data_IF_822781630017
#
_entry.id   IF_822781630017
#
_cell.length_a   1.000
_cell.length_b   1.000
_cell.length_c   1.000
_cell.angle_alpha   90.00
_cell.angle_beta   90.00
_cell.angle_gamma   90.00
#
_symmetry.space_group_name_H-M   'P 1'
#
loop_
_entity.id
_entity.type
_entity.pdbx_description
1 polymer ?
#
# COMPACT_ATOMS: atom_id res chain seq x y z
N UNK A 1 16.39 -9.40 -19.03
CA UNK A 1 14.88 -9.72 -18.87
C UNK A 1 14.51 -10.50 -17.33
N UNK A 2 15.07 -11.55 -17.30
CA UNK A 2 14.52 -12.65 -16.26
C UNK A 2 15.82 -11.90 -14.74
N UNK A 3 16.39 -11.17 -14.91
CA UNK A 3 16.78 -10.55 -13.38
C UNK A 3 16.14 -9.72 -13.16
N UNK A 4 15.37 -8.84 -13.85
CA UNK A 4 14.27 -7.14 -13.09
C UNK A 4 13.45 -8.30 -13.06
N UNK A 5 12.64 -9.12 -12.96
CA UNK A 5 11.59 -10.25 -12.59
C UNK A 5 11.61 -10.87 -11.60
N UNK A 6 13.05 -11.45 -11.13
CA UNK A 6 13.35 -11.89 -10.17
C UNK A 6 13.51 -10.65 -9.29
N UNK A 7 14.41 -9.77 -9.24
CA UNK A 7 14.15 -8.40 -8.53
C UNK A 7 13.00 -8.35 -7.72
N UNK A 8 11.63 -8.09 -8.94
CA UNK A 8 10.38 -7.45 -8.96
C UNK A 8 9.93 -8.20 -7.63
N UNK A 9 9.90 -9.69 -7.92
CA UNK A 9 9.08 -10.59 -7.36
C UNK A 9 10.19 -10.99 -5.56
N UNK A 10 11.12 -11.15 -5.44
CA UNK A 10 12.06 -10.71 -4.46
C UNK A 10 11.69 -9.54 -3.87
N UNK A 11 12.11 -8.32 -4.06
CA UNK A 11 12.13 -7.05 -2.99
C UNK A 11 10.62 -6.72 -2.59
N UNK A 12 9.23 -7.43 -3.53
CA UNK A 12 8.08 -7.20 -2.51
C UNK A 12 8.15 -8.09 -1.67
N UNK A 13 8.02 -9.33 -1.64
CA UNK A 13 8.16 -9.87 0.00
C UNK A 13 9.06 -9.89 0.89
N UNK A 14 10.24 -9.45 0.24
CA UNK A 14 11.17 -9.37 1.30
C UNK A 14 10.76 -7.98 2.14
N UNK A 15 10.39 -6.98 1.24
CA UNK A 15 10.12 -5.77 1.86
C UNK A 15 8.94 -5.77 2.93
N UNK A 16 7.66 -6.52 2.36
CA UNK A 16 6.67 -6.85 2.96
C UNK A 16 6.83 -7.40 4.47
N UNK A 17 7.81 -8.53 4.37
CA UNK A 17 8.41 -9.24 5.25
C UNK A 17 9.25 -8.06 6.47
N UNK A 18 10.36 -7.31 6.09
CA UNK A 18 10.70 -6.88 6.63
C UNK A 18 9.83 -5.53 7.69
N UNK A 19 8.78 -5.07 6.69
CA UNK A 19 8.18 -3.75 7.53
C UNK A 19 7.35 -4.43 8.26
N UNK A 20 6.37 -5.51 8.21
CA UNK A 20 5.90 -6.81 9.42
C UNK A 20 6.68 -7.04 10.78
N UNK A 21 8.03 -7.41 10.18
CA UNK A 21 8.95 -7.46 11.40
C UNK A 21 9.51 -6.58 12.29
N UNK A 22 9.44 -4.87 10.94
CA UNK A 22 9.57 -3.87 11.66
C UNK A 22 8.51 -3.20 12.44
N UNK A 23 7.62 -3.30 12.42
CA UNK A 23 6.26 -2.84 13.13
C UNK A 23 6.02 -4.09 13.99
N UNK A 24 6.30 -5.15 13.91
CA UNK A 24 6.36 -6.01 15.54
C UNK A 24 7.44 -5.47 16.12
N UNK A 25 8.38 -4.78 15.56
CA UNK A 25 9.72 -4.87 16.98
C UNK A 25 9.75 -3.61 17.65
N UNK A 26 9.18 -2.67 16.52
CA UNK A 26 9.48 -1.29 17.49
C UNK A 26 8.24 -0.45 17.37
N UNK A 27 6.91 -1.54 16.92
CA UNK A 27 5.56 -0.68 16.86
C UNK A 27 5.12 0.10 16.22
N UNK A 28 3.72 0.33 15.84
CA UNK A 28 3.10 0.98 15.02
C UNK A 28 3.27 1.93 14.14
N UNK A 29 3.90 2.93 15.18
CA UNK A 29 4.15 3.98 14.47
C UNK A 29 5.84 3.90 14.20
N UNK A 30 6.82 3.24 14.14
CA UNK A 30 7.87 2.94 13.09
C UNK A 30 7.72 2.40 12.24
N UNK A 31 6.72 1.45 12.11
CA UNK A 31 6.35 0.12 11.27
C UNK A 31 5.53 1.70 10.01
N UNK A 32 4.42 2.53 10.31
CA UNK A 32 3.93 3.02 10.00
C UNK A 32 5.10 4.06 8.48
N UNK A 33 6.36 4.38 9.17
CA UNK A 33 7.17 5.26 9.01
C UNK A 33 7.66 4.60 8.04
N UNK A 34 8.10 2.96 8.12
CA UNK A 34 8.90 2.23 7.42
C UNK A 34 8.20 1.69 6.06
N UNK A 35 7.12 1.75 6.13
CA UNK A 35 6.31 1.40 4.85
C UNK A 35 5.82 2.41 4.04
N UNK A 36 5.71 3.69 4.65
CA UNK A 36 5.10 4.54 4.16
C UNK A 36 6.50 5.82 3.28
N UNK A 37 7.92 5.29 3.33
CA UNK A 37 9.12 5.16 2.56
C UNK A 37 8.92 4.45 1.24
N UNK A 38 9.40 5.04 0.30
CA UNK A 38 9.25 4.56 -0.91
C UNK A 38 10.56 3.61 -1.33
N UNK A 39 10.40 2.56 -0.17
CA UNK A 39 11.15 1.44 -0.43
C UNK A 39 10.90 0.39 -1.63
N UNK A 40 10.00 0.38 -1.87
CA UNK A 40 9.23 -0.47 -2.83
C UNK A 40 9.26 0.42 -4.13
N UNK A 41 8.49 1.28 -3.93
CA UNK A 41 8.15 2.19 -5.49
C UNK A 41 9.49 2.89 -6.00
N UNK A 42 10.93 3.40 -5.44
CA UNK A 42 11.69 4.29 -5.68
C UNK A 42 12.52 3.86 -6.06
N UNK A 43 13.15 1.54 -5.83
CA UNK A 43 13.91 1.19 -6.57
C UNK A 43 13.19 0.51 -7.86
N UNK A 44 11.40 0.48 -7.90
CA UNK A 44 10.85 0.25 -9.10
C UNK A 44 11.17 1.10 -9.98
N UNK A 45 10.96 2.35 -10.06
CA UNK A 45 10.83 3.77 -10.76
C UNK A 45 12.55 3.89 -11.11
N UNK A 46 13.52 3.93 -10.54
CA UNK A 46 14.91 3.55 -11.14
C UNK A 46 15.02 2.78 -11.99
N UNK A 47 14.33 1.69 -11.85
CA UNK A 47 14.97 0.08 -12.95
C UNK A 47 14.22 0.27 -14.18
N UNK A 48 12.78 1.28 -13.93
CA UNK A 48 12.16 1.84 -15.18
C UNK A 48 13.01 2.80 -16.03
N UNK A 49 13.78 3.76 -15.19
CA UNK A 49 14.72 4.84 -16.03
C UNK A 49 15.84 4.33 -16.64
N UNK A 50 16.53 3.17 -15.94
CA UNK A 50 17.54 2.61 -16.72
C UNK A 50 17.15 1.50 -17.94
N UNK A 51 16.01 0.83 -17.94
CA UNK A 51 15.58 0.07 -18.95
C UNK A 51 14.53 0.31 -19.82
N UNK A 52 13.64 1.53 -19.35
CA UNK A 52 12.93 2.45 -20.16
C UNK A 52 12.88 3.44 -20.40
N UNK A 53 13.71 4.33 -20.13
CA UNK A 53 13.91 5.82 -20.30
C UNK A 53 13.05 6.01 -19.51
N UNK A 54 13.89 7.90 -19.34
CA UNK A 54 13.38 8.96 -18.30
C UNK A 54 11.66 9.04 -18.74
N UNK A 55 11.36 9.06 -19.78
CA UNK A 55 10.06 9.62 -19.73
C UNK A 55 8.70 8.70 -19.30
N UNK A 56 9.67 6.97 -19.60
CA UNK A 56 8.19 5.96 -18.89
C UNK A 56 8.95 6.16 -17.49
N UNK A 57 9.91 6.04 -16.74
CA UNK A 57 9.81 6.11 -15.80
C UNK A 57 8.95 7.62 -14.71
N UNK A 58 9.09 8.69 -15.37
CA UNK A 58 8.56 9.68 -15.29
C UNK A 58 6.81 9.75 -15.29
N UNK A 59 6.10 8.77 -16.01
CA UNK A 59 5.19 8.17 -16.25
C UNK A 59 4.05 7.26 -14.85
N UNK A 60 5.43 6.45 -14.68
CA UNK A 60 5.17 5.31 -14.05
C UNK A 60 4.96 6.16 -12.33
N UNK A 61 6.33 7.14 -12.52
CA UNK A 61 6.07 7.78 -10.79
C UNK A 61 4.95 8.63 -10.53
N UNK A 62 4.43 9.15 -11.42
CA UNK A 62 3.64 9.88 -11.55
C UNK A 62 2.17 8.69 -11.25
N UNK A 63 2.23 7.93 -11.97
CA UNK A 63 1.25 6.53 -11.65
C UNK A 63 1.30 5.77 -10.41
N UNK A 64 2.53 5.60 -9.22
CA UNK A 64 2.38 5.22 -7.81
C UNK A 64 2.00 6.06 -7.01
N UNK A 65 1.98 7.82 -7.71
CA UNK A 65 1.55 8.81 -6.74
C UNK A 65 -0.09 8.44 -6.69
N UNK A 66 -1.00 8.49 -7.96
CA UNK A 66 -2.31 8.62 -8.10
C UNK A 66 -2.95 7.11 -7.62
N UNK A 67 -2.30 5.73 -7.51
CA UNK A 67 -2.25 4.84 -6.81
C UNK A 67 -2.51 4.92 -5.23
N UNK A 68 -1.16 5.85 -4.72
CA UNK A 68 -1.68 6.19 -3.26
C UNK A 68 -3.16 6.49 -2.92
N UNK A 69 -3.34 8.07 -3.82
CA UNK A 69 -4.86 8.25 -3.42
C UNK A 69 -5.84 7.30 -3.43
N UNK A 70 -5.36 6.00 -4.19
CA UNK A 70 -6.90 5.06 -4.19
C UNK A 70 -6.56 3.90 -3.09
N UNK A 71 -5.23 4.00 -2.55
CA UNK A 71 -4.45 3.00 -1.34
C UNK A 71 -5.22 4.02 -0.63
N UNK A 72 -5.47 4.94 -0.34
CA UNK A 72 -5.93 5.77 1.07
C UNK A 72 -7.66 5.52 0.79
N UNK A 73 -8.18 5.58 -0.24
CA UNK A 73 -9.43 5.33 -0.10
C UNK A 73 -10.36 3.90 0.29
N UNK A 74 -9.36 3.15 -0.43
CA UNK A 74 -9.30 1.64 0.03
C UNK A 74 -9.44 1.26 1.61
N UNK A 75 -8.13 2.39 2.54
CA UNK A 75 -8.05 1.95 3.32
C UNK A 75 -9.23 2.52 4.46
N UNK A 76 -9.83 3.76 3.81
CA UNK A 76 -10.80 4.89 4.84
C UNK A 76 -12.25 3.38 4.51
N UNK A 77 -12.35 3.22 2.99
CA UNK A 77 -13.27 2.51 3.12
C UNK A 77 -13.78 0.89 3.60
N UNK A 78 -12.48 0.36 4.32
CA UNK A 78 -12.22 -0.99 4.74
C UNK A 78 -12.54 -0.58 6.16
N UNK A 79 -11.69 0.47 6.65
CA UNK A 79 -12.06 0.66 8.21
C UNK A 79 -13.00 1.02 8.73
N UNK A 80 -14.30 1.59 7.90
CA UNK A 80 -15.54 1.80 8.01
C UNK A 80 -16.50 0.93 7.79
N UNK A 81 -16.09 0.11 6.72
CA UNK A 81 -17.02 -1.13 6.93
C UNK A 81 -16.38 -2.20 7.67
N UNK A 82 -15.56 -2.50 8.43
CA UNK A 82 -14.96 -3.90 8.98
C UNK A 82 -15.09 -3.59 10.76
N UNK A 83 -15.69 -2.59 10.62
CA UNK A 83 -16.35 -1.66 12.26
C UNK A 83 -18.21 -2.28 11.93
N UNK A 84 -18.76 -2.37 10.99
CA UNK A 84 -20.09 -2.74 11.20
C UNK A 84 -20.45 -4.06 10.03
N UNK A 85 -19.89 -4.88 9.35
CA UNK A 85 -19.89 -5.93 8.86
C UNK A 85 -18.89 -6.90 8.53
N UNK A 86 -17.77 -6.65 9.56
CA UNK A 86 -16.65 -7.81 9.34
C UNK A 86 -15.86 -7.65 8.09
N UNK A 87 -14.23 -8.26 8.24
CA UNK A 87 -13.40 -8.18 7.11
C UNK A 87 -13.51 -8.75 6.07
N UNK A 88 -14.61 -9.42 5.47
CA UNK A 88 -14.89 -10.60 3.92
C UNK A 88 -15.63 -9.27 3.32
N UNK A 89 -16.35 -8.61 3.92
CA UNK A 89 -17.37 -7.10 3.44
C UNK A 89 -16.68 -6.30 3.13
N UNK A 90 -15.57 -6.15 4.15
CA UNK A 90 -14.79 -4.73 4.27
C UNK A 90 -13.85 -4.32 3.31
N UNK A 91 -13.22 -5.96 2.96
CA UNK A 91 -12.27 -6.30 2.16
C UNK A 91 -12.71 -5.77 0.60
N UNK A 92 -14.18 -6.78 0.37
CA UNK A 92 -14.66 -6.20 -1.06
C UNK A 92 -15.01 -4.97 -0.90
N UNK A 93 -15.85 -3.84 -0.13
CA UNK A 93 -15.85 -2.65 -0.19
C UNK A 93 -15.03 -1.64 -0.44
N UNK A 94 -13.72 -2.25 0.29
CA UNK A 94 -12.31 -1.61 0.26
C UNK A 94 -11.69 -1.62 -1.50
N UNK A 95 -11.82 -2.67 -1.81
CA UNK A 95 -11.41 -3.43 -3.32
C UNK A 95 -12.34 -2.62 -4.39
N UNK A 96 -13.47 -2.55 -3.90
CA UNK A 96 -14.40 -1.54 -4.82
C UNK A 96 -13.94 -0.35 -5.53
N UNK A 97 -13.58 0.22 -4.13
CA UNK A 97 -13.62 1.90 -4.14
C UNK A 97 -12.06 1.74 -4.80
N UNK A 98 -11.02 1.09 -4.39
CA UNK A 98 -10.21 1.05 -4.66
C UNK A 98 -10.35 0.81 -6.36
N UNK A 99 -10.25 0.24 -6.72
CA UNK A 99 -10.34 -0.27 -8.28
C UNK A 99 -11.58 1.05 -8.87
N UNK A 100 -12.81 1.77 -8.63
CA UNK A 100 -13.30 2.55 -9.07
C UNK A 100 -12.71 3.81 -9.04
N UNK A 101 -11.79 4.39 -7.85
CA UNK A 101 -11.00 5.23 -7.68
C UNK A 101 -10.12 5.18 -8.65
N UNK A 102 -8.91 3.97 -9.05
CA UNK A 102 -7.57 3.69 -9.77
C UNK A 102 -8.83 4.11 -11.62
N UNK A 103 -9.72 3.05 -11.46
CA UNK A 103 -10.10 3.38 -13.30
C UNK A 103 -10.44 4.90 -13.57
N UNK A 104 -11.11 6.16 -12.67
CA UNK A 104 -11.24 7.39 -12.15
C UNK A 104 -9.75 8.18 -13.16
N UNK A 105 -9.11 7.86 -12.09
CA UNK A 105 -7.47 8.50 -12.29
C UNK A 105 -6.80 7.80 -13.98
N UNK A 106 -6.99 6.79 -13.86
CA UNK A 106 -6.01 6.43 -15.51
C UNK A 106 -6.86 7.31 -17.17
N UNK A 107 -8.01 8.20 -16.20
CA UNK A 107 -8.26 9.12 -17.25
C UNK A 107 -7.58 10.55 -17.04
N UNK A 108 -6.52 10.58 -15.93
CA UNK A 108 -6.25 12.00 -15.25
C UNK A 108 -4.47 11.91 -15.49
N UNK A 109 -4.25 13.14 -16.71
CA UNK A 109 -2.92 13.27 -16.59
C UNK A 109 -3.01 14.84 -16.18
N UNK A 110 -2.21 14.55 -14.63
CA UNK A 110 -1.78 15.81 -14.11
C UNK A 110 -0.23 15.68 -13.70
N UNK A 111 0.44 17.02 -13.83
CA UNK A 111 1.88 17.40 -13.67
C UNK A 111 2.02 16.86 -12.25
N UNK A 112 3.62 16.80 -11.85
CA UNK A 112 3.89 16.50 -10.63
C UNK A 112 3.32 17.09 -9.69
N UNK A 113 3.55 18.31 -9.62
CA UNK A 113 3.03 19.22 -8.60
C UNK A 113 1.19 19.06 -7.82
N UNK A 114 0.88 19.31 -8.74
CA UNK A 114 -1.04 18.82 -8.27
C UNK A 114 -1.17 17.66 -8.26
N UNK A 115 -0.33 16.61 -8.51
CA UNK A 115 -0.50 15.06 -8.29
C UNK A 115 -0.14 15.03 -6.73
N UNK A 116 1.38 16.04 -6.66
CA UNK A 116 1.63 15.55 -4.84
C UNK A 116 0.77 16.19 -4.50
N UNK A 117 0.33 16.92 -4.45
CA UNK A 117 -0.99 18.63 -3.04
C UNK A 117 -1.86 17.52 -3.35
N UNK A 118 -2.51 16.61 -4.45
CA UNK A 118 -3.96 15.71 -4.46
C UNK A 118 -3.30 14.72 -3.44
N UNK A 119 -2.33 13.73 -3.50
CA UNK A 119 -1.52 13.02 -2.32
C UNK A 119 -1.92 13.24 -1.30
N UNK A 120 -1.25 14.48 -0.93
CA UNK A 120 -1.09 14.84 0.33
C UNK A 120 -2.22 15.40 1.27
N UNK A 121 -3.15 16.39 0.33
CA UNK A 121 -4.37 16.61 0.67
C UNK A 121 -5.56 14.86 0.90
N UNK A 122 -5.19 13.88 0.73
CA UNK A 122 -5.77 12.63 0.37
C UNK A 122 -5.25 11.89 2.15
N UNK A 123 -4.02 11.90 1.68
CA UNK A 123 -3.35 11.63 2.80
C UNK A 123 -4.26 12.06 4.56
N UNK A 124 -4.23 13.49 4.09
CA UNK A 124 -4.63 13.83 5.27
C UNK A 124 -6.23 13.79 5.63
N UNK A 125 -6.81 13.63 4.68
CA UNK A 125 -8.32 13.43 4.71
C UNK A 125 -8.50 12.21 4.73
N UNK A 126 -8.03 10.64 4.61
CA UNK A 126 -7.79 9.45 5.26
C UNK A 126 -7.41 9.29 7.15
N UNK A 127 -7.04 9.66 7.11
CA UNK A 127 -6.28 10.28 8.36
C UNK A 127 -7.49 10.89 9.02
N UNK A 128 -8.05 11.88 8.70
CA UNK A 128 -9.02 12.64 9.23
C UNK A 128 -10.65 11.62 8.86
N UNK A 129 -10.80 11.01 8.28
CA UNK A 129 -11.74 10.31 8.06
C UNK A 129 -11.58 8.69 8.76
N UNK A 130 -10.90 8.31 9.21
CA UNK A 130 -10.57 6.95 10.05
C UNK A 130 -11.54 7.21 11.29
N UNK A 131 -12.50 6.00 10.84
CA UNK A 131 -13.04 5.44 12.49
C UNK A 131 -12.09 5.74 13.62
N UNK A 132 -12.85 6.38 14.92
CA UNK A 132 -11.77 6.10 15.71
C UNK A 132 -12.07 5.35 16.18
N UNK A 133 -10.90 4.75 17.34
CA UNK A 133 -10.91 3.40 17.77
C UNK A 133 -11.61 3.74 19.10
N UNK A 134 -12.19 2.41 19.70
CA UNK A 134 -12.54 2.67 20.91
C UNK A 134 -12.15 2.77 21.78
N UNK A 135 -12.18 3.79 22.73
CA UNK A 135 -11.46 3.10 24.30
C UNK A 135 -11.95 1.97 24.84
N UNK A 136 -10.65 1.03 24.64
CA UNK A 136 -11.52 -0.58 25.24
C UNK A 136 -10.70 -1.55 24.38
N UNK A 137 -10.47 -1.00 22.72
CA UNK A 137 -10.20 -2.18 22.13
C UNK A 137 -8.57 -2.94 22.58
N UNK A 138 -8.61 -3.70 23.06
CA UNK A 138 -7.35 -4.66 23.44
C UNK A 138 -6.26 -4.76 22.30
N UNK A 139 -5.37 -4.64 21.69
CA UNK A 139 -4.43 -5.18 20.79
C UNK A 139 -4.90 -6.62 20.65
N UNK A 140 -5.55 -7.34 19.97
CA UNK A 140 -5.57 -8.89 19.74
C UNK A 140 -4.10 -8.88 20.06
N UNK A 141 -4.30 -10.20 21.16
CA UNK A 141 -2.99 -11.00 21.17
C UNK A 141 -2.42 -11.78 19.94
N UNK A 142 -1.14 -11.10 19.40
CA UNK A 142 -0.85 -12.05 18.16
C UNK A 142 -0.20 -13.21 18.41
N UNK A 143 -0.93 -13.61 18.01
CA UNK A 143 -1.12 -15.47 18.06
C UNK A 143 0.43 -15.95 17.76
N UNK A 144 1.36 -17.27 17.83
CA UNK A 144 2.30 -17.53 17.52
C UNK A 144 2.01 -17.72 15.85
N UNK A 145 1.26 -18.32 15.63
CA UNK A 145 0.59 -18.72 13.72
C UNK A 145 0.96 -17.47 12.98
N UNK A 146 0.90 -15.91 13.75
CA UNK A 146 0.37 -14.62 12.99
C UNK A 146 1.58 -14.55 11.92
N UNK A 147 2.67 -14.61 12.26
CA UNK A 147 3.71 -14.26 11.29
C UNK A 147 4.11 -15.46 10.25
N UNK A 148 4.80 -17.09 11.05
CA UNK A 148 4.35 -17.97 9.89
C UNK A 148 3.32 -17.68 8.29
N UNK A 149 2.16 -17.65 9.36
CA UNK A 149 0.76 -17.75 8.36
C UNK A 149 1.29 -16.41 7.00
N UNK A 150 1.44 -15.46 7.84
CA UNK A 150 1.81 -14.14 7.00
C UNK A 150 2.93 -14.38 6.08
N UNK A 151 4.18 -14.82 6.45
CA UNK A 151 4.93 -15.23 5.17
C UNK A 151 4.50 -16.58 4.43
N UNK A 152 4.06 -17.47 4.64
CA UNK A 152 3.17 -18.44 3.59
C UNK A 152 2.71 -17.89 3.00
N UNK A 153 1.35 -16.93 3.26
CA UNK A 153 0.26 -16.26 2.43
C UNK A 153 1.43 -15.95 1.50
N UNK A 154 2.05 -14.58 1.90
CA UNK A 154 2.71 -13.56 1.36
C UNK A 154 3.71 -14.41 0.12
N UNK A 155 4.72 -14.99 0.79
CA UNK A 155 5.18 -16.27 -0.66
C UNK A 155 4.47 -17.09 -1.58
N UNK A 156 3.54 -17.32 -1.10
CA UNK A 156 2.40 -18.23 -2.14
C UNK A 156 1.77 -16.80 -3.47
N UNK A 157 1.07 -16.21 -2.81
CA UNK A 157 1.02 -15.27 -3.32
C UNK A 157 1.72 -14.27 -4.57
N UNK A 158 2.79 -14.00 -3.97
CA UNK A 158 4.23 -14.43 -4.97
C UNK A 158 4.78 -15.17 -5.78
N UNK A 159 4.38 -16.52 -5.53
CA UNK A 159 4.70 -17.74 -6.73
C UNK A 159 3.31 -17.55 -7.53
N UNK A 160 2.61 -17.19 -7.47
CA UNK A 160 1.53 -17.50 -8.12
C UNK A 160 0.96 -16.57 -9.15
#
# INVERSE_FOLDING_TARGET
MLTSLLLKVVVAPVLITGATLAGRRWGDRLGGWLVGLPLTSGPVVFFLAIDQGSRFATTAALAVLLGTISQAAFAVAYARVAVRAGWPVATAAGCAVFALSTIGFQRLSLPALPAFALVTASLILATILMPKSRPGDRPVSASHWDIPLRIVVATGLVLL
#
